data_IF_701644966082
#
_entry.id   IF_701644966082
#
_cell.length_a   1.000
_cell.length_b   1.000
_cell.length_c   1.000
_cell.angle_alpha   90.00
_cell.angle_beta   90.00
_cell.angle_gamma   90.00
#
_symmetry.space_group_name_H-M   'P 1'
#
loop_
_entity.id
_entity.type
_entity.pdbx_description
1 polymer ?
#
# COMPACT_ATOMS: atom_id res chain seq x y z
N UNK A 1 37.51 3.18 9.31
CA UNK A 1 36.87 3.58 10.74
C UNK A 1 35.82 4.62 10.42
N UNK A 2 34.57 4.01 10.30
CA UNK A 2 33.08 4.51 10.52
C UNK A 2 33.15 5.17 11.63
N UNK A 3 32.91 6.28 12.58
CA UNK A 3 32.78 6.60 13.32
C UNK A 3 30.87 6.47 13.90
N UNK A 4 30.31 4.79 14.51
CA UNK A 4 29.40 4.62 15.03
C UNK A 4 29.28 5.54 16.17
N UNK A 5 28.32 7.29 15.81
CA UNK A 5 28.09 8.13 16.97
C UNK A 5 26.69 7.44 17.20
N UNK A 6 27.17 6.68 18.43
CA UNK A 6 26.16 6.30 19.23
C UNK A 6 25.29 7.19 20.45
N UNK A 7 24.05 7.41 19.60
CA UNK A 7 23.24 8.22 20.75
C UNK A 7 23.26 7.64 21.99
N UNK A 8 24.09 8.04 22.81
CA UNK A 8 23.59 7.62 23.79
C UNK A 8 22.09 8.09 24.96
N UNK A 9 21.77 8.89 24.09
CA UNK A 9 20.54 9.87 24.99
C UNK A 9 19.31 9.12 23.77
N UNK A 10 18.59 8.35 24.54
CA UNK A 10 17.32 8.03 23.92
C UNK A 10 16.27 9.87 23.95
N UNK A 11 15.87 9.89 23.10
CA UNK A 11 15.03 10.70 23.23
C UNK A 11 13.93 10.75 23.82
N UNK A 12 13.22 11.14 25.09
CA UNK A 12 11.75 10.73 25.63
C UNK A 12 10.86 11.39 24.52
N UNK A 13 10.84 11.42 23.62
CA UNK A 13 9.63 11.60 22.61
C UNK A 13 9.71 11.10 21.78
N UNK A 14 8.92 10.54 21.00
CA UNK A 14 8.91 9.37 19.59
C UNK A 14 9.36 10.02 18.64
N UNK A 15 10.11 9.05 18.32
CA UNK A 15 10.64 9.46 16.75
C UNK A 15 9.44 9.99 15.70
N UNK A 16 10.09 10.94 15.03
CA UNK A 16 9.11 12.04 13.49
C UNK A 16 9.55 10.52 12.87
N UNK A 17 8.10 10.46 11.97
CA UNK A 17 7.83 9.88 10.71
C UNK A 17 8.85 10.45 9.54
N UNK A 18 9.34 11.35 9.79
CA UNK A 18 10.25 11.61 8.56
C UNK A 18 12.12 11.47 8.91
N UNK A 19 12.56 10.71 10.35
CA UNK A 19 13.22 10.65 10.67
C UNK A 19 12.88 8.88 10.15
N UNK A 20 12.67 8.15 10.90
CA UNK A 20 11.82 6.87 10.49
C UNK A 20 12.08 6.94 8.09
N UNK A 21 11.09 8.01 8.57
CA UNK A 21 11.08 7.63 6.34
C UNK A 21 12.58 7.70 6.13
N UNK A 22 13.76 8.09 6.38
CA UNK A 22 15.09 8.75 6.23
C UNK A 22 15.96 7.62 6.73
N UNK A 23 15.66 6.73 7.35
CA UNK A 23 16.21 5.81 7.67
C UNK A 23 15.77 4.11 7.33
N UNK A 24 15.49 4.14 6.60
CA UNK A 24 14.48 2.63 6.45
C UNK A 24 16.02 1.61 6.09
N UNK A 25 15.76 0.24 6.18
CA UNK A 25 16.11 -0.99 6.16
C UNK A 25 16.45 -1.28 4.84
N UNK A 26 17.54 -0.76 4.01
CA UNK A 26 18.12 -0.79 2.87
C UNK A 26 18.71 -1.96 2.28
N UNK A 27 19.93 -2.14 3.45
CA UNK A 27 20.75 -3.63 3.40
C UNK A 27 20.46 -5.02 3.54
N UNK A 28 19.83 -5.89 2.71
CA UNK A 28 18.89 -6.74 3.35
C UNK A 28 19.95 -7.79 4.32
N UNK A 29 21.69 -7.50 4.09
CA UNK A 29 22.23 -7.73 5.35
C UNK A 29 22.03 -7.20 6.90
N UNK A 30 21.31 -6.20 6.86
CA UNK A 30 20.92 -5.20 8.53
C UNK A 30 19.43 -6.20 8.28
N UNK A 31 18.40 -6.16 7.50
CA UNK A 31 17.00 -6.98 8.02
C UNK A 31 17.33 -8.39 8.45
N UNK A 32 18.31 -9.38 8.06
CA UNK A 32 18.58 -10.56 8.61
C UNK A 32 19.32 -10.57 10.14
N UNK A 33 20.19 -9.56 10.04
CA UNK A 33 20.90 -9.55 11.14
C UNK A 33 19.81 -9.50 12.51
N UNK A 34 19.16 -8.06 12.50
CA UNK A 34 18.10 -7.65 12.92
C UNK A 34 16.82 -8.33 13.24
N UNK A 35 16.29 -9.54 12.13
CA UNK A 35 15.53 -10.20 12.24
C UNK A 35 16.44 -11.77 13.02
N UNK A 36 17.71 -11.86 13.26
CA UNK A 36 18.04 -13.38 13.25
C UNK A 36 18.15 -14.33 12.37
N UNK A 37 17.94 -14.14 11.65
CA UNK A 37 17.78 -15.51 10.56
C UNK A 37 18.86 -16.05 9.95
N UNK A 38 18.62 -17.13 10.04
CA UNK A 38 19.95 -18.14 9.45
C UNK A 38 20.04 -18.34 8.09
N UNK A 39 20.83 -17.91 7.07
CA UNK A 39 21.05 -18.14 5.30
C UNK A 39 21.12 -19.48 5.28
N UNK A 40 22.10 -20.52 6.03
CA UNK A 40 22.34 -21.76 5.90
C UNK A 40 22.17 -22.36 5.07
N UNK A 41 20.39 -22.86 5.56
CA UNK A 41 19.49 -23.97 5.17
C UNK A 41 18.12 -23.49 4.49
N UNK A 42 18.18 -22.16 4.39
CA UNK A 42 16.82 -21.85 3.74
C UNK A 42 16.73 -21.67 2.70
N UNK A 43 16.20 -21.87 1.08
CA UNK A 43 16.25 -21.66 -0.17
C UNK A 43 15.81 -20.19 -0.30
N UNK A 44 15.14 -19.63 0.67
CA UNK A 44 14.49 -17.63 0.55
C UNK A 44 15.49 -17.20 0.80
N UNK A 45 16.57 -17.66 1.38
CA UNK A 45 17.84 -16.84 1.79
C UNK A 45 18.37 -15.73 0.81
N UNK A 46 18.68 -17.16 -0.61
CA UNK A 46 19.03 -16.21 -1.80
C UNK A 46 18.31 -15.30 -1.94
N UNK A 47 18.87 -14.02 -2.91
CA UNK A 47 18.82 -12.63 -3.31
C UNK A 47 18.29 -12.95 -4.53
N UNK A 48 17.80 -12.60 -5.24
CA UNK A 48 17.02 -11.77 -6.87
C UNK A 48 18.00 -10.86 -6.98
N UNK A 49 19.09 -11.24 -7.71
CA UNK A 49 20.15 -10.07 -8.09
C UNK A 49 19.68 -8.86 -9.08
N UNK A 50 18.58 -9.42 -10.13
CA UNK A 50 18.04 -8.30 -10.75
C UNK A 50 16.53 -7.70 -10.16
N UNK A 51 16.49 -8.46 -9.37
CA UNK A 51 14.60 -7.89 -9.10
C UNK A 51 15.45 -6.70 -7.72
N UNK A 52 16.60 -6.87 -6.84
CA UNK A 52 16.73 -6.32 -5.58
C UNK A 52 17.71 -4.75 -6.81
N UNK A 53 18.07 -4.98 -8.12
CA UNK A 53 18.98 -3.70 -8.72
C UNK A 53 17.52 -2.96 -9.03
N UNK A 54 16.78 -3.63 -9.50
CA UNK A 54 15.27 -2.87 -10.03
C UNK A 54 14.23 -2.29 -8.97
N UNK A 55 14.15 -2.80 -7.93
CA UNK A 55 13.57 -2.61 -7.10
C UNK A 55 14.35 -2.89 -5.71
N UNK A 56 14.97 -2.11 -5.32
CA UNK A 56 15.80 -1.99 -4.03
C UNK A 56 14.99 -2.39 -2.11
N UNK A 57 15.61 -3.14 -1.77
CA UNK A 57 14.81 -3.08 -0.55
C UNK A 57 14.14 -1.99 0.31
N UNK A 58 13.04 -1.64 1.01
CA UNK A 58 12.95 -0.52 1.47
C UNK A 58 11.86 -1.37 2.59
N UNK A 59 12.26 -0.97 3.88
CA UNK A 59 12.12 -1.48 5.04
C UNK A 59 11.79 -0.66 6.27
N UNK A 60 10.30 -0.03 6.18
CA UNK A 60 10.71 1.17 7.65
C UNK A 60 10.69 0.13 8.80
N UNK A 61 11.56 0.73 9.88
CA UNK A 61 11.84 0.09 11.37
C UNK A 61 10.74 -0.47 11.79
N UNK A 62 9.67 0.56 12.29
CA UNK A 62 8.05 -0.03 12.93
C UNK A 62 7.29 -0.93 12.01
N UNK A 63 7.60 -1.30 11.16
CA UNK A 63 7.10 -2.86 9.97
C UNK A 63 8.20 -3.55 10.32
N UNK A 64 9.09 -3.79 10.19
CA UNK A 64 10.13 -4.98 10.34
C UNK A 64 9.87 -5.64 12.09
N UNK A 65 9.87 -4.02 12.96
CA UNK A 65 9.93 -4.89 14.40
C UNK A 65 8.71 -5.81 14.92
N UNK A 66 7.34 -6.03 13.60
CA UNK A 66 6.20 -6.66 14.06
C UNK A 66 6.71 -7.77 13.46
N UNK A 67 7.86 -8.55 12.89
CA UNK A 67 8.37 -9.71 12.43
C UNK A 67 8.65 -10.27 13.42
N UNK A 68 8.65 -11.93 13.17
CA UNK A 68 9.02 -13.09 14.23
C UNK A 68 10.55 -12.97 13.87
N UNK A 69 11.09 -12.89 14.84
CA UNK A 69 12.55 -13.04 14.97
C UNK A 69 13.12 -14.58 14.68
N UNK A 70 14.09 -15.09 13.54
CA UNK A 70 14.68 -16.58 13.23
C UNK A 70 13.26 -17.10 12.44
N UNK A 71 12.22 -16.52 12.26
CA UNK A 71 11.23 -16.98 11.83
C UNK A 71 11.08 -16.40 10.11
N UNK A 72 12.10 -17.50 9.17
CA UNK A 72 11.41 -16.87 7.62
C UNK A 72 10.31 -17.10 7.01
N UNK A 73 9.46 -18.08 7.52
CA UNK A 73 7.77 -17.75 7.29
C UNK A 73 7.00 -17.24 7.39
N UNK A 74 7.74 -15.46 8.03
CA UNK A 74 7.05 -14.78 8.77
C UNK A 74 6.44 -14.16 7.81
N UNK A 75 4.93 -13.69 7.93
CA UNK A 75 4.42 -13.22 6.49
C UNK A 75 4.37 -11.62 6.58
N UNK A 76 5.38 -11.01 7.13
CA UNK A 76 5.18 -9.94 7.37
C UNK A 76 6.74 -9.73 6.52
N UNK A 77 8.05 -10.48 6.13
CA UNK A 77 8.74 -10.75 6.18
C UNK A 77 8.72 -11.28 4.92
N UNK A 78 7.82 -12.24 4.24
CA UNK A 78 7.65 -12.54 2.84
C UNK A 78 7.21 -11.52 1.88
N UNK A 79 6.54 -10.60 2.33
CA UNK A 79 5.76 -9.40 1.71
C UNK A 79 7.01 -8.31 1.22
N UNK A 80 8.35 -8.15 1.70
CA UNK A 80 9.51 -7.63 1.60
C UNK A 80 10.68 -8.29 1.23
N UNK A 81 11.02 -9.14 1.67
CA UNK A 81 12.72 -9.58 1.22
C UNK A 81 12.34 -9.95 -0.19
N UNK A 82 13.47 -9.65 -0.84
CA UNK A 82 13.75 -9.76 -2.13
C UNK A 82 14.50 -10.95 -2.47
N UNK A 83 13.60 -12.31 -2.72
CA UNK A 83 14.57 -13.57 -2.80
C UNK A 83 14.21 -14.02 -4.40
N UNK A 84 15.26 -14.54 -4.56
CA UNK A 84 15.83 -15.05 -6.02
C UNK A 84 14.33 -15.85 -6.38
N UNK A 85 13.72 -15.95 -5.99
CA UNK A 85 11.91 -15.96 -6.83
C UNK A 85 11.40 -14.97 -7.83
N UNK A 86 12.21 -13.89 -7.36
CA UNK A 86 11.69 -13.03 -8.04
C UNK A 86 12.31 -12.52 -9.58
N UNK A 87 13.85 -13.15 -9.68
CA UNK A 87 14.53 -13.44 -10.85
C UNK A 87 13.81 -14.69 -11.76
N UNK A 88 12.77 -15.23 -11.70
CA UNK A 88 12.11 -16.35 -12.65
C UNK A 88 11.07 -15.53 -13.57
N UNK A 89 11.82 -15.78 -14.64
CA UNK A 89 10.81 -15.40 -15.52
C UNK A 89 9.70 -16.03 -16.51
N UNK A 90 8.94 -15.79 -16.67
CA UNK A 90 7.23 -16.37 -17.39
C UNK A 90 7.00 -15.23 -18.39
N UNK A 91 6.53 -16.17 -19.43
CA UNK A 91 5.55 -15.54 -20.84
C UNK A 91 4.19 -15.20 -20.31
N UNK A 92 3.53 -15.65 -18.84
CA UNK A 92 2.42 -14.82 -18.39
C UNK A 92 2.56 -14.18 -17.36
N UNK A 93 3.46 -13.43 -17.36
CA UNK A 93 4.27 -11.96 -16.14
C UNK A 93 4.21 -10.57 -17.43
N UNK A 94 3.73 -9.76 -17.23
CA UNK A 94 4.09 -8.42 -17.86
C UNK A 94 4.70 -7.49 -17.16
N UNK A 95 5.40 -6.32 -17.66
CA UNK A 95 5.94 -4.97 -16.71
C UNK A 95 4.36 -4.05 -16.40
N UNK A 96 3.55 -3.79 -17.17
CA UNK A 96 2.44 -2.95 -16.84
C UNK A 96 1.08 -4.19 -17.21
N UNK A 97 1.17 -4.91 -15.86
CA UNK A 97 -0.48 -6.01 -16.57
C UNK A 97 -1.46 -4.82 -16.48
N UNK A 98 -1.98 -4.18 -15.97
CA UNK A 98 -3.48 -2.99 -15.97
C UNK A 98 -3.08 -2.17 -17.11
N UNK A 99 -1.93 -2.16 -17.86
CA UNK A 99 -2.33 -1.48 -19.01
C UNK A 99 -2.47 0.25 -18.45
N UNK A 100 -1.73 0.83 -17.49
CA UNK A 100 -2.01 1.77 -17.02
C UNK A 100 -1.49 3.46 -17.75
N UNK A 101 -0.17 2.92 -18.35
CA UNK A 101 -0.06 3.93 -19.08
C UNK A 101 -1.02 4.10 -20.45
N UNK A 102 -1.90 3.50 -20.87
CA UNK A 102 -3.15 3.93 -21.93
C UNK A 102 -4.06 4.70 -20.99
N UNK A 103 -4.22 4.80 -19.77
CA UNK A 103 -5.13 5.85 -18.99
C UNK A 103 -4.67 6.90 -18.74
N UNK A 104 -3.68 7.41 -19.13
CA UNK A 104 -3.16 8.76 -18.48
C UNK A 104 -3.67 9.65 -19.58
N UNK A 105 -4.31 10.51 -19.21
CA UNK A 105 -4.86 12.17 -19.44
C UNK A 105 -3.94 12.89 -19.66
N UNK A 106 -3.04 13.63 -18.68
CA UNK A 106 -1.73 13.91 -18.15
C UNK A 106 -1.37 13.52 -17.67
N UNK A 107 0.43 14.03 -17.57
CA UNK A 107 1.22 13.05 -16.43
C UNK A 107 0.69 12.68 -15.31
N UNK A 108 0.72 11.98 -14.74
CA UNK A 108 0.04 12.02 -13.67
C UNK A 108 -1.63 11.69 -13.02
N UNK A 109 -2.46 12.32 -14.21
CA UNK A 109 -3.68 12.04 -13.85
C UNK A 109 -3.91 10.73 -15.05
N UNK A 110 -4.69 9.77 -14.43
CA UNK A 110 -5.18 8.32 -14.74
C UNK A 110 -7.14 8.55 -14.34
N UNK A 111 -7.45 8.63 -15.69
CA UNK A 111 -9.08 7.95 -15.73
C UNK A 111 -9.17 6.66 -16.56
N UNK A 112 -9.13 6.00 -15.43
CA UNK A 112 -10.01 4.46 -16.21
C UNK A 112 -11.06 4.18 -15.94
N UNK A 113 -11.81 4.90 -15.18
CA UNK A 113 -13.48 4.42 -15.18
C UNK A 113 -14.01 6.06 -14.75
N UNK A 114 -15.58 5.75 -15.10
CA UNK A 114 -16.36 6.95 -15.05
C UNK A 114 -16.42 7.52 -13.73
N UNK A 115 -16.42 8.64 -14.02
CA UNK A 115 -16.90 9.87 -12.36
C UNK A 115 -15.99 9.88 -11.58
N UNK A 116 -14.68 9.28 -11.65
CA UNK A 116 -13.45 9.50 -10.89
C UNK A 116 -11.86 9.09 -11.45
N UNK A 117 -11.21 10.39 -11.04
CA UNK A 117 -9.94 10.21 -11.63
C UNK A 117 -8.87 9.53 -9.88
N UNK A 118 -7.96 9.48 -10.70
CA UNK A 118 -6.53 8.66 -9.61
C UNK A 118 -5.62 9.81 -10.15
N UNK A 119 -4.50 10.61 -9.19
CA UNK A 119 -3.88 11.27 -8.81
C UNK A 119 -2.53 10.83 -8.27
N UNK A 120 -1.41 10.47 -9.05
CA UNK A 120 0.05 10.38 -8.67
C UNK A 120 0.89 11.08 -7.67
N UNK A 121 -0.04 11.19 -6.66
CA UNK A 121 0.70 12.43 -5.40
C UNK A 121 1.70 12.45 -5.41
N UNK A 122 2.42 10.93 -5.07
CA UNK A 122 3.98 11.50 -4.88
C UNK A 122 4.32 10.02 -5.58
N UNK A 123 5.61 9.63 -5.78
CA UNK A 123 6.33 8.84 -6.67
C UNK A 123 6.81 7.73 -5.86
N UNK A 124 7.08 8.11 -4.63
CA UNK A 124 8.09 7.46 -3.62
C UNK A 124 7.40 6.15 -2.69
N UNK A 125 7.76 5.01 -2.16
CA UNK A 125 6.76 4.50 -1.37
C UNK A 125 8.05 4.19 0.12
N UNK A 126 7.92 4.05 1.22
CA UNK A 126 8.40 4.35 2.18
C UNK A 126 8.69 2.64 2.95
N UNK A 127 7.89 1.69 1.65
CA UNK A 127 7.78 0.18 1.78
C UNK A 127 8.28 -0.41 0.28
N UNK A 128 8.51 -1.19 -0.02
CA UNK A 128 8.87 -1.69 -1.05
C UNK A 128 8.16 -3.22 -1.13
N UNK A 129 6.65 -3.33 -1.41
CA UNK A 129 6.18 -4.56 -1.18
C UNK A 129 6.33 -5.34 -2.40
N UNK A 130 7.04 -6.64 -2.46
CA UNK A 130 7.54 -7.43 -3.23
C UNK A 130 6.36 -8.18 -4.21
N UNK A 131 4.96 -8.00 -3.70
CA UNK A 131 4.32 -8.59 -4.90
C UNK A 131 3.38 -6.78 -5.42
N UNK A 132 4.45 -5.64 -5.67
CA UNK A 132 4.02 -4.36 -5.95
C UNK A 132 3.58 -4.37 -7.41
N UNK A 133 2.19 -4.35 -8.20
CA UNK A 133 2.18 -4.52 -9.35
C UNK A 133 2.58 -3.05 -9.98
N UNK A 134 2.91 -2.00 -9.37
CA UNK A 134 3.58 -1.29 -9.90
C UNK A 134 5.05 -0.77 -9.99
N UNK A 135 5.51 -2.00 -9.63
CA UNK A 135 7.16 -2.07 -9.40
C UNK A 135 7.87 -2.02 -10.37
N UNK A 136 7.27 -1.79 -11.90
CA UNK A 136 7.66 -1.23 -13.02
C UNK A 136 7.54 0.41 -13.71
N UNK A 137 6.72 0.88 -12.77
CA UNK A 137 5.97 2.16 -12.76
C UNK A 137 6.58 3.18 -13.19
N UNK A 138 6.61 3.76 -14.42
CA UNK A 138 7.38 5.13 -14.64
C UNK A 138 7.15 6.27 -14.01
N UNK A 139 7.39 6.12 -12.20
CA UNK A 139 7.09 7.21 -11.63
C UNK A 139 7.88 8.82 -12.13
N UNK A 140 9.26 8.64 -12.79
CA UNK A 140 9.56 9.73 -13.32
C UNK A 140 8.67 11.18 -14.11
N UNK A 141 7.98 9.93 -15.43
CA UNK A 141 7.40 10.38 -16.12
C UNK A 141 5.92 10.61 -15.39
N UNK A 142 5.82 10.50 -14.44
CA UNK A 142 4.22 10.34 -13.94
C UNK A 142 4.76 11.36 -12.32
N UNK A 143 5.08 12.15 -12.09
CA UNK A 143 5.46 13.05 -11.24
C UNK A 143 5.36 14.23 -11.12
N UNK A 144 4.10 14.96 -11.57
CA UNK A 144 3.86 16.34 -11.91
C UNK A 144 3.86 17.60 -11.56
N UNK A 145 4.74 18.27 -12.20
CA UNK A 145 5.20 19.51 -11.72
C UNK A 145 4.14 20.70 -12.09
N UNK A 146 4.42 21.84 -11.18
CA UNK A 146 3.40 22.64 -10.88
C UNK A 146 2.51 22.70 -12.20
N UNK A 147 3.40 22.93 -13.52
CA UNK A 147 2.38 23.49 -14.47
C UNK A 147 1.43 21.90 -14.99
N UNK A 148 2.13 20.70 -14.70
CA UNK A 148 0.47 19.64 -14.83
C UNK A 148 -0.35 19.40 -13.48
N UNK A 149 0.48 19.72 -12.79
CA UNK A 149 -0.90 20.05 -11.36
C UNK A 149 -2.08 20.99 -11.85
N UNK A 150 -1.59 22.25 -12.42
CA UNK A 150 -2.04 22.98 -13.02
C UNK A 150 -3.51 22.27 -14.03
N UNK A 151 -2.95 21.82 -14.94
CA UNK A 151 -3.53 21.30 -15.79
C UNK A 151 -4.46 20.17 -15.62
N UNK A 152 -4.20 19.55 -14.53
CA UNK A 152 -5.36 18.08 -13.80
C UNK A 152 -6.21 18.50 -12.94
N UNK A 153 -5.35 19.84 -12.40
CA UNK A 153 -6.85 20.70 -11.40
C UNK A 153 -8.08 21.35 -12.73
N UNK A 154 -7.34 21.51 -13.90
CA UNK A 154 -8.09 22.22 -14.31
C UNK A 154 -8.99 21.68 -15.26
N UNK A 155 -8.81 20.34 -15.76
CA UNK A 155 -9.48 19.08 -15.86
C UNK A 155 -10.29 18.27 -15.07
N UNK A 156 -10.32 18.38 -13.98
CA UNK A 156 -10.99 18.14 -12.90
C UNK A 156 -12.53 19.35 -12.73
N UNK A 157 -12.03 20.25 -12.67
CA UNK A 157 -12.54 21.42 -12.56
C UNK A 157 -13.30 21.99 -13.87
N UNK A 158 -13.82 20.92 -14.96
CA UNK A 158 -13.94 21.25 -16.61
C UNK A 158 -14.60 19.83 -16.51
N UNK A 159 -14.40 19.24 -16.00
CA UNK A 159 -15.29 17.59 -16.27
C UNK A 159 -16.29 17.13 -14.95
N UNK A 160 -17.81 18.03 -14.73
CA UNK A 160 -18.83 18.18 -13.74
C UNK A 160 -18.64 16.31 -13.31
N UNK A 161 -18.91 15.60 -14.40
CA UNK A 161 -19.35 14.36 -14.29
C UNK A 161 -17.99 13.19 -13.49
N UNK A 162 -17.19 14.08 -12.75
CA UNK A 162 -16.02 13.76 -11.92
C UNK A 162 -16.44 14.13 -10.45
N UNK A 163 -17.24 13.24 -9.57
CA UNK A 163 -17.74 13.60 -8.39
C UNK A 163 -16.41 13.03 -6.98
N UNK A 164 -15.33 12.42 -7.63
CA UNK A 164 -14.36 11.25 -7.03
C UNK A 164 -13.00 11.55 -7.58
N UNK A 165 -11.89 11.95 -6.39
CA UNK A 165 -11.16 12.33 -6.90
C UNK A 165 -9.87 11.47 -5.53
N UNK A 166 -8.88 10.25 -6.46
CA UNK A 166 -8.31 9.37 -5.76
C UNK A 166 -7.26 9.81 -5.55
N UNK A 167 -6.46 9.69 -4.74
CA UNK A 167 -4.64 10.25 -4.44
C UNK A 167 -4.05 9.25 -4.12
N UNK A 168 -2.83 8.52 -4.55
CA UNK A 168 -2.10 7.10 -4.80
C UNK A 168 -0.97 7.64 -5.90
N UNK A 169 -0.44 6.47 -6.36
CA UNK A 169 0.78 6.68 -6.94
C UNK A 169 1.69 6.07 -6.14
N UNK A 170 3.07 5.72 -5.68
CA UNK A 170 3.56 5.11 -4.43
C UNK A 170 2.80 4.94 -3.48
N UNK A 171 3.25 5.91 -2.73
CA UNK A 171 2.03 6.37 -1.63
C UNK A 171 1.96 8.27 -1.05
N UNK A 172 0.70 8.46 -1.35
CA UNK A 172 0.28 9.90 -1.02
C UNK A 172 0.53 10.42 0.48
N UNK A 173 0.81 9.81 1.51
CA UNK A 173 1.13 10.16 2.86
C UNK A 173 2.97 9.94 2.56
N UNK A 174 3.54 9.12 1.66
CA UNK A 174 4.73 9.74 1.85
C UNK A 174 5.52 11.48 1.27
N UNK A 175 4.26 12.23 1.01
CA UNK A 175 4.84 13.68 0.87
C UNK A 175 4.63 14.67 2.21
N UNK A 176 5.72 15.72 1.69
CA UNK A 176 5.39 16.44 3.28
C UNK A 176 4.06 16.96 3.06
N UNK A 177 3.85 17.53 4.50
CA UNK A 177 2.71 17.77 5.27
C UNK A 177 2.04 19.35 4.05
N UNK A 178 2.57 19.86 3.87
CA UNK A 178 2.19 21.75 3.30
C UNK A 178 2.13 21.02 1.89
N UNK A 179 2.40 19.95 1.25
CA UNK A 179 2.71 19.81 -0.66
C UNK A 179 1.08 18.47 0.08
N UNK A 180 0.51 17.72 0.40
CA UNK A 180 -0.07 17.11 1.10
C UNK A 180 -1.51 18.41 1.40
N UNK A 181 -1.53 19.24 2.20
CA UNK A 181 -2.42 19.93 2.39
C UNK A 181 -2.87 21.18 1.24
N UNK A 182 -1.62 21.33 0.70
CA UNK A 182 -2.08 22.27 -1.02
C UNK A 182 -2.96 21.36 -1.75
N UNK A 183 -2.65 20.06 -2.18
CA UNK A 183 -2.97 19.10 -3.04
C UNK A 183 -4.52 19.00 -2.78
N UNK A 184 -4.96 18.20 -1.72
CA UNK A 184 -6.10 18.47 -1.10
C UNK A 184 -7.08 19.84 -1.16
N UNK A 185 -6.29 20.74 -0.32
CA UNK A 185 -7.31 22.39 -0.56
C UNK A 185 -7.28 22.73 -2.85
N UNK A 186 -6.38 22.24 -2.99
CA UNK A 186 -6.99 22.34 -4.99
C UNK A 186 -7.60 21.66 -5.47
N UNK A 187 -8.07 20.09 -4.73
CA UNK A 187 -9.18 19.26 -5.17
C UNK A 187 -10.18 19.35 -4.19
N UNK A 188 -10.38 19.94 -3.15
CA UNK A 188 -11.67 20.24 -2.10
C UNK A 188 -12.18 21.19 -2.68
N UNK A 189 -12.04 22.16 -3.17
CA UNK A 189 -12.27 23.87 -3.78
C UNK A 189 -13.31 23.63 -4.86
N UNK A 190 -12.96 22.26 -5.50
CA UNK A 190 -13.74 22.00 -6.82
C UNK A 190 -15.84 22.07 -6.58
N UNK A 191 -16.02 22.22 -6.26
CA UNK A 191 -17.61 22.14 -5.80
C UNK A 191 -18.16 20.64 -6.72
N UNK A 192 -18.35 20.00 -7.57
CA UNK A 192 -18.77 18.84 -7.71
C UNK A 192 -17.82 17.91 -7.47
N UNK A 193 -16.68 18.03 -6.65
CA UNK A 193 -16.21 16.49 -6.32
C UNK A 193 -16.47 16.66 -4.81
N UNK A 194 -17.34 15.70 -4.68
CA UNK A 194 -18.14 15.15 -3.55
C UNK A 194 -17.16 14.22 -2.32
N UNK A 195 -15.87 13.29 -3.02
CA UNK A 195 -14.79 12.30 -2.09
C UNK A 195 -13.74 12.47 -2.67
N UNK A 196 -12.88 12.58 -1.57
CA UNK A 196 -11.59 12.97 -1.99
C UNK A 196 -10.74 11.05 -0.89
N UNK A 197 -10.63 10.20 -2.04
CA UNK A 197 -10.30 8.91 -1.63
C UNK A 197 -8.54 8.71 -1.58
N UNK A 198 -8.22 8.47 -0.19
CA UNK A 198 -6.58 8.40 -0.17
C UNK A 198 -6.37 6.87 0.01
N UNK A 199 -5.54 6.43 -1.11
CA UNK A 199 -5.09 5.00 -0.79
C UNK A 199 -3.44 4.77 -0.42
N UNK A 200 -3.67 4.67 0.93
CA UNK A 200 -2.07 4.90 1.43
C UNK A 200 -1.57 3.48 2.15
N UNK A 201 -0.01 2.99 2.49
CA UNK A 201 0.21 2.16 3.49
C UNK A 201 0.94 2.47 4.09
N UNK A 202 1.21 3.89 4.57
CA UNK A 202 2.05 4.84 5.34
C UNK A 202 1.93 4.12 7.15
N UNK A 203 0.13 4.35 7.41
CA UNK A 203 -0.70 4.40 8.13
C UNK A 203 -0.18 2.46 9.32
N UNK A 204 0.09 2.01 8.39
CA UNK A 204 0.59 0.17 8.47
C UNK A 204 1.77 0.09 8.84
N UNK A 205 2.76 1.10 8.07
CA UNK A 205 4.65 0.19 8.11
C UNK A 205 4.93 1.97 8.77
N UNK A 206 4.73 2.79 9.00
CA UNK A 206 4.92 4.17 9.76
C UNK A 206 3.61 4.64 10.67
N UNK A 207 3.18 4.27 11.67
CA UNK A 207 1.84 4.43 12.07
C UNK A 207 2.02 6.03 12.41
N UNK A 208 3.43 6.49 12.90
CA UNK A 208 4.07 7.50 13.06
C UNK A 208 3.17 8.95 12.42
N UNK A 209 3.42 8.63 10.98
CA UNK A 209 2.68 9.21 9.98
C UNK A 209 1.45 10.31 9.70
N UNK A 210 0.88 9.36 10.91
CA UNK A 210 -1.00 9.80 11.19
C UNK A 210 -0.81 10.61 12.77
N UNK A 211 -0.55 11.91 12.03
CA UNK A 211 0.07 13.07 13.33
C UNK A 211 -1.42 13.81 13.54
N UNK A 212 -1.15 14.45 14.58
CA UNK A 212 -2.83 15.70 14.35
C UNK A 212 -2.76 16.33 13.10
N UNK A 213 -1.84 16.94 13.04
CA UNK A 213 -1.76 17.78 11.38
C UNK A 213 -2.30 16.96 10.44
N UNK A 214 -1.62 15.54 10.03
CA UNK A 214 -2.47 15.26 8.90
C UNK A 214 -4.28 14.92 9.71
N UNK A 215 -4.57 14.87 10.64
CA UNK A 215 -5.86 14.92 11.35
C UNK A 215 -6.98 16.11 10.86
N UNK A 216 -5.81 16.89 11.60
CA UNK A 216 -6.40 18.53 11.05
C UNK A 216 -6.58 18.72 9.76
N UNK A 217 -6.11 18.22 8.45
CA UNK A 217 -6.32 18.39 7.39
C UNK A 217 -7.53 17.44 6.68
N UNK A 218 -7.49 15.74 7.12
CA UNK A 218 -8.86 15.32 7.49
C UNK A 218 -10.19 15.65 7.48
N UNK A 219 -10.12 16.18 8.38
CA UNK A 219 -11.11 16.49 9.64
C UNK A 219 -12.16 17.78 8.86
N UNK A 220 -11.01 18.82 8.31
CA UNK A 220 -11.44 20.15 7.49
C UNK A 220 -11.74 20.09 6.28
N UNK A 221 -11.98 18.83 5.68
CA UNK A 221 -12.43 18.92 4.36
C UNK A 221 -13.62 18.93 3.97
N UNK A 222 -14.23 19.80 2.96
CA UNK A 222 -15.58 19.73 2.75
C UNK A 222 -15.99 18.57 2.07
N UNK A 223 -15.48 17.84 1.13
CA UNK A 223 -15.60 16.62 0.67
C UNK A 223 -15.17 15.37 1.87
N UNK A 224 -16.54 14.43 1.25
CA UNK A 224 -15.95 13.19 1.94
C UNK A 224 -14.50 12.36 2.03
N UNK A 225 -13.82 12.46 3.11
CA UNK A 225 -12.54 11.40 3.38
C UNK A 225 -12.86 9.87 2.88
N UNK A 226 -12.56 9.37 1.94
CA UNK A 226 -12.35 7.85 2.36
C UNK A 226 -10.69 7.38 2.53
N UNK A 227 -11.00 6.67 3.24
CA UNK A 227 -8.75 6.30 3.15
C UNK A 227 -9.06 4.44 3.16
N UNK A 228 -8.23 4.59 2.30
CA UNK A 228 -7.95 2.76 1.76
C UNK A 228 -6.40 2.63 2.33
N UNK A 229 -6.80 1.57 3.12
CA UNK A 229 -5.34 1.04 4.02
C UNK A 229 -5.19 -0.32 3.02
N UNK A 230 -3.43 -0.41 3.10
CA UNK A 230 -3.09 -1.80 2.41
C UNK A 230 -2.45 -2.72 3.71
N UNK A 231 -3.22 -3.49 4.19
CA UNK A 231 -3.17 -4.62 4.92
C UNK A 231 -2.86 -6.02 4.71
N UNK A 232 -2.28 -7.06 4.59
CA UNK A 232 -2.38 -8.39 4.08
C UNK A 232 -2.65 -9.32 5.57
N UNK A 233 -1.98 -9.13 6.20
CA UNK A 233 -1.97 -10.02 7.57
C UNK A 233 -2.16 -9.43 8.57
N UNK A 234 -2.81 -10.27 9.80
CA UNK A 234 -3.23 -9.16 11.49
C UNK A 234 -2.42 -8.47 11.91
N UNK A 235 -0.51 -9.69 11.52
CA UNK A 235 0.38 -9.47 12.47
C UNK A 235 0.70 -7.73 11.78
N UNK A 236 0.29 -7.27 10.98
CA UNK A 236 0.74 -5.75 10.51
C UNK A 236 0.06 -5.00 11.55
N UNK A 237 -1.06 -5.63 12.36
CA UNK A 237 -1.63 -4.38 12.92
C UNK A 237 -1.37 -4.81 14.38
N UNK A 238 -0.25 -3.79 14.81
CA UNK A 238 -0.36 -3.77 16.51
C UNK A 238 -0.55 -2.71 17.24
N UNK A 239 -0.65 -1.85 18.84
CA UNK A 239 -1.57 -1.37 18.92
C UNK A 239 -0.68 0.42 19.00
N UNK A 240 0.16 0.19 17.65
CA UNK A 240 0.71 1.72 17.35
C UNK A 240 -0.49 2.16 16.06
N UNK A 241 -0.18 0.55 15.19
CA UNK A 241 -1.37 1.06 13.33
C UNK A 241 -2.51 0.88 13.96
N UNK A 242 -3.19 0.29 15.41
CA UNK A 242 -4.94 0.49 15.65
C UNK A 242 -4.57 1.74 16.08
N UNK A 243 -4.03 2.55 17.04
CA UNK A 243 -4.35 3.88 17.61
C UNK A 243 -3.80 4.54 16.03
N UNK A 244 -3.31 4.68 15.20
CA UNK A 244 -3.23 5.43 13.97
C UNK A 244 -4.41 5.33 13.32
N UNK A 245 -5.07 4.04 12.90
CA UNK A 245 -6.43 4.02 12.56
C UNK A 245 -6.91 4.53 12.73
N UNK A 246 -7.08 4.59 14.26
CA UNK A 246 -8.44 5.18 14.89
C UNK A 246 -8.41 6.57 14.99
N UNK A 247 -7.17 7.44 15.22
CA UNK A 247 -7.22 8.73 14.65
C UNK A 247 -7.49 9.45 13.54
N UNK A 248 -7.26 8.56 12.05
CA UNK A 248 -7.76 8.56 10.85
C UNK A 248 -9.42 8.85 11.08
N UNK A 249 -9.51 7.90 11.79
CA UNK A 249 -11.29 7.56 11.71
C UNK A 249 -11.99 8.74 12.53
N UNK A 250 -11.37 8.71 13.51
CA UNK A 250 -11.74 10.42 14.70
C UNK A 250 -11.75 11.47 14.01
N UNK A 251 -10.72 11.64 12.48
CA UNK A 251 -11.21 12.71 11.66
C UNK A 251 -11.69 12.80 10.83
N UNK A 252 -13.06 11.65 10.90
CA UNK A 252 -14.13 11.68 9.56
C UNK A 252 -14.37 11.36 8.25
N UNK A 253 -13.02 10.57 8.57
CA UNK A 253 -12.54 9.31 7.35
C UNK A 253 -13.34 7.98 7.53
N UNK A 254 -14.09 7.57 6.30
CA UNK A 254 -14.38 6.57 6.13
C UNK A 254 -12.89 5.56 5.89
N UNK A 255 -12.70 4.43 6.84
CA UNK A 255 -11.49 3.58 7.10
C UNK A 255 -12.03 2.05 5.72
N UNK A 256 -11.43 2.02 4.92
CA UNK A 256 -11.52 0.67 4.28
C UNK A 256 -10.12 -0.02 4.07
N UNK A 257 -9.95 -1.17 3.83
CA UNK A 257 -8.84 -2.27 3.82
C UNK A 257 -8.36 -3.16 2.34
N UNK A 258 -7.56 -2.60 1.29
CA UNK A 258 -7.47 -3.05 0.33
C UNK A 258 -6.21 -4.50 0.71
N UNK A 259 -6.58 -5.71 0.74
CA UNK A 259 -5.67 -6.98 0.78
C UNK A 259 -5.24 -7.39 -1.12
N UNK A 260 -4.26 -8.08 -0.76
CA UNK A 260 -4.04 -8.84 -2.00
C UNK A 260 -3.90 -10.26 -1.19
N UNK A 261 -4.41 -11.22 -2.28
CA UNK A 261 -4.48 -12.70 -1.86
C UNK A 261 -2.88 -13.39 -2.56
N UNK A 262 -2.34 -13.44 -1.79
CA UNK A 262 -0.63 -13.82 -1.48
C UNK A 262 -0.01 -15.14 -1.11
N UNK A 263 0.10 -16.12 -1.69
CA UNK A 263 0.68 -17.39 -1.31
C UNK A 263 1.63 -17.06 -0.21
N UNK A 264 1.47 -18.27 0.85
CA UNK A 264 2.71 -17.92 1.77
C UNK A 264 2.50 -17.09 2.69
N UNK A 265 1.27 -15.79 2.51
CA UNK A 265 1.49 -14.50 3.71
C UNK A 265 -0.17 -14.73 4.32
N UNK A 266 -1.54 -15.23 2.94
CA UNK A 266 -2.75 -14.77 3.35
C UNK A 266 -3.62 -15.85 2.87
N UNK A 267 -2.83 -16.72 2.32
CA UNK A 267 -3.96 -17.99 1.28
C UNK A 267 -4.50 -18.90 1.85
N UNK A 268 -4.26 -18.39 3.06
CA UNK A 268 -5.59 -19.48 4.24
C UNK A 268 -6.90 -18.70 5.25
N UNK A 269 -7.56 -19.66 5.45
CA UNK A 269 -8.85 -18.99 5.83
C UNK A 269 -9.01 -18.70 6.94
N UNK A 270 -8.15 -18.85 8.20
CA UNK A 270 -7.84 -18.35 9.32
C UNK A 270 -6.96 -16.78 9.73
N UNK A 271 -5.84 -16.95 8.64
CA UNK A 271 -5.41 -15.35 8.24
C UNK A 271 -6.35 -14.65 8.17
N UNK A 272 -7.48 -14.76 6.55
CA UNK A 272 -8.17 -13.46 6.33
C UNK A 272 -9.15 -12.77 7.28
N UNK A 273 -9.97 -14.36 8.40
CA UNK A 273 -10.65 -14.21 8.90
C UNK A 273 -10.41 -13.58 9.98
N UNK A 274 -8.99 -14.12 10.81
CA UNK A 274 -8.26 -12.79 11.70
C UNK A 274 -8.01 -11.59 11.34
N UNK A 275 -7.74 -11.28 9.52
CA UNK A 275 -7.21 -10.19 9.23
C UNK A 275 -8.62 -9.23 9.56
N UNK A 276 -9.79 -9.97 8.89
CA UNK A 276 -11.38 -9.25 8.73
C UNK A 276 -11.54 -8.47 10.24
N UNK A 277 -11.17 -9.36 11.15
CA UNK A 277 -11.58 -9.18 12.83
C UNK A 277 -10.33 -8.04 13.36
N UNK A 278 -9.22 -8.41 13.23
CA UNK A 278 -8.33 -7.17 13.55
C UNK A 278 -8.51 -5.66 12.93
N UNK A 279 -8.68 -5.84 11.64
CA UNK A 279 -9.60 -4.50 11.02
C UNK A 279 -10.60 -4.11 11.70
N UNK A 280 -11.60 -4.76 11.99
CA UNK A 280 -12.70 -3.89 12.47
C UNK A 280 -12.54 -3.55 13.62
N UNK A 281 -11.69 -4.59 14.54
CA UNK A 281 -11.50 -4.12 15.87
C UNK A 281 -10.64 -2.42 16.05
N UNK A 282 -9.98 -2.34 14.79
CA UNK A 282 -9.58 -0.51 14.18
C UNK A 282 -10.05 0.26 13.40
N UNK A 283 -11.60 -0.36 13.92
CA UNK A 283 -12.72 0.91 12.77
C UNK A 283 -11.93 0.89 11.46
N UNK A 284 -11.61 -0.14 10.90
CA UNK A 284 -11.11 -0.38 9.43
C UNK A 284 -12.49 -1.69 8.79
N UNK A 285 -13.41 -1.71 7.71
CA UNK A 285 -13.82 -2.02 6.82
C UNK A 285 -12.82 -3.10 5.58
N UNK A 286 -13.33 -4.51 6.08
CA UNK A 286 -12.64 -5.07 4.71
C UNK A 286 -13.04 -4.94 3.12
N UNK A 287 -12.51 -4.43 2.96
CA UNK A 287 -12.83 -3.54 1.17
C UNK A 287 -12.78 -4.76 0.06
N UNK A 288 -12.27 -5.05 -0.22
CA UNK A 288 -11.04 -5.93 -1.48
C UNK A 288 -10.01 -6.89 -0.80
N UNK A 289 -9.63 -8.06 -1.51
CA UNK A 289 -9.26 -8.70 -1.67
C UNK A 289 -8.67 -9.01 -3.15
N UNK A 290 -7.74 -8.51 -3.52
CA UNK A 290 -7.26 -8.78 -4.82
C UNK A 290 -6.93 -10.21 -5.31
N UNK A 291 -6.96 -10.86 -6.51
CA UNK A 291 -5.92 -11.63 -6.83
C UNK A 291 -4.81 -10.69 -7.26
N UNK A 292 -3.50 -11.67 -7.30
CA UNK A 292 -1.79 -10.96 -7.63
C UNK A 292 -2.75 -10.40 -9.26
N UNK A 293 -1.77 -9.33 -9.29
CA UNK A 293 -1.35 -8.82 -11.00
C UNK A 293 -0.43 -9.78 -11.14
N UNK A 294 -0.35 -10.21 -12.84
CA UNK A 294 0.85 -10.78 -12.66
C UNK A 294 1.66 -9.95 -13.48
N UNK A 295 2.58 -9.49 -12.78
CA UNK A 295 4.00 -8.69 -12.95
C UNK A 295 4.99 -9.32 -12.75
N UNK A 296 6.30 -9.37 -13.83
CA UNK A 296 7.38 -9.52 -13.52
C UNK A 296 8.00 -9.18 -12.02
N UNK A 297 7.91 -10.49 -11.66
CA UNK A 297 8.99 -10.12 -10.74
C UNK A 297 7.67 -10.90 -9.32
N UNK A 298 7.03 -10.97 -9.69
CA UNK A 298 5.89 -11.52 -8.18
C UNK A 298 5.28 -12.71 -8.30
N UNK A 299 5.78 -13.96 -9.45
CA UNK A 299 4.88 -14.79 -9.89
C UNK A 299 5.11 -16.11 -8.53
N UNK A 300 6.01 -15.67 -7.70
CA UNK A 300 5.84 -16.70 -6.20
C UNK A 300 4.87 -16.82 -5.40
N UNK A 301 4.00 -15.37 -5.68
CA UNK A 301 2.94 -15.05 -4.72
C UNK A 301 1.49 -14.88 -5.35
N UNK A 302 1.51 -16.04 -6.69
CA UNK A 302 0.38 -16.21 -7.47
C UNK A 302 -0.35 -17.50 -6.87
N UNK A 303 -1.88 -17.09 -6.29
CA UNK A 303 -2.90 -18.12 -5.87
C UNK A 303 -3.61 -18.15 -7.43
N UNK A 304 -4.03 -19.78 -7.16
CA UNK A 304 -5.22 -19.75 -8.62
C UNK A 304 -6.70 -19.68 -8.28
N UNK A 305 -7.16 -19.09 -8.90
CA UNK A 305 -9.08 -18.69 -8.97
C UNK A 305 -9.79 -19.53 -8.17
N UNK A 306 -9.60 -20.59 -8.33
CA UNK A 306 -10.11 -22.21 -7.94
C UNK A 306 -9.49 -21.93 -6.72
N UNK A 307 -8.80 -22.11 -6.32
CA UNK A 307 -8.59 -22.03 -4.64
C UNK A 307 -8.80 -20.74 -3.62
N UNK A 308 -8.69 -19.40 -4.52
CA UNK A 308 -9.11 -18.36 -3.86
C UNK A 308 -10.69 -18.65 -3.81
N UNK A 309 -11.58 -18.97 -4.55
CA UNK A 309 -12.70 -19.02 -4.47
C UNK A 309 -13.27 -20.33 -3.40
N UNK A 310 -12.80 -21.21 -2.84
CA UNK A 310 -12.23 -22.11 -2.31
C UNK A 310 -12.70 -21.61 -0.80
N UNK A 311 -11.28 -20.21 -0.68
CA UNK A 311 -10.70 -19.79 0.48
C UNK A 311 -11.95 -19.20 0.60
N UNK A 312 -12.11 -18.05 -0.16
CA UNK A 312 -13.54 -17.26 -0.03
C UNK A 312 -15.16 -17.97 0.65
N UNK A 313 -15.09 -18.98 0.29
CA UNK A 313 -16.47 -20.16 0.76
C UNK A 313 -16.22 -20.44 2.45
N UNK A 314 -15.04 -20.59 2.66
CA UNK A 314 -14.59 -20.96 3.95
C UNK A 314 -14.53 -19.71 4.60
N UNK A 315 -14.44 -18.55 4.38
CA UNK A 315 -14.12 -17.12 4.65
C UNK A 315 -15.76 -16.52 5.42
N UNK A 316 -16.61 -17.04 4.33
CA UNK A 316 -17.61 -16.52 4.14
C UNK A 316 -18.78 -17.70 5.36
N UNK A 317 -18.76 -18.27 5.30
CA UNK A 317 -19.28 -19.41 6.74
C UNK A 317 -18.47 -18.79 7.68
N UNK A 318 -17.74 -18.14 7.93
CA UNK A 318 -17.10 -17.70 9.40
C UNK A 318 -17.32 -16.08 9.48
N UNK A 319 -17.36 -15.33 8.49
CA UNK A 319 -17.57 -14.44 9.14
C UNK A 319 -18.91 -13.44 9.04
N UNK A 320 -19.36 -12.47 9.20
CA UNK A 320 -20.83 -11.99 8.89
C UNK A 320 -20.33 -10.82 7.50
N UNK A 321 -21.58 -10.76 7.20
CA UNK A 321 -21.27 -10.11 5.59
C UNK A 321 -20.38 -9.14 5.49
N UNK A 322 -20.47 -8.52 6.39
CA UNK A 322 -19.97 -6.91 6.16
C UNK A 322 -18.36 -6.94 6.92
N UNK A 323 -18.08 -8.53 6.95
CA UNK A 323 -16.45 -8.29 7.08
C UNK A 323 -16.18 -9.72 6.21
N UNK A 324 -16.50 -9.85 5.66
CA UNK A 324 -16.08 -10.65 4.17
C UNK A 324 -15.51 -9.24 3.17
N UNK A 325 -14.13 -9.53 2.92
CA UNK A 325 -13.93 -8.29 1.38
C UNK A 325 -14.37 -9.22 -0.26
N UNK A 326 -14.96 -8.37 -0.46
CA UNK A 326 -15.08 -8.56 -1.88
C UNK A 326 -13.86 -9.22 -2.83
N UNK A 327 -13.79 -10.64 -3.39
CA UNK A 327 -12.64 -11.22 -4.25
C UNK A 327 -12.80 -10.36 -5.60
N UNK A 328 -11.52 -9.84 -6.05
CA UNK A 328 -11.88 -8.74 -7.22
C UNK A 328 -10.57 -9.03 -8.45
N UNK A 329 -10.16 -9.27 -9.07
CA UNK A 329 -9.40 -9.20 -10.63
C UNK A 329 -9.89 -7.94 -11.03
N UNK A 330 -8.35 -7.06 -11.48
CA UNK A 330 -8.13 -5.83 -11.98
C UNK A 330 -7.86 -6.43 -13.67
N UNK A 331 -8.92 -6.11 -14.61
CA UNK A 331 -8.69 -6.70 -15.97
C UNK A 331 -8.23 -5.28 -16.76
N UNK A 332 -7.74 -4.97 -17.12
CA UNK A 332 -7.43 -4.30 -18.26
C UNK A 332 -8.63 -3.48 -19.51
N UNK A 333 -9.22 -2.51 -19.35
CA UNK A 333 -9.90 -2.02 -20.44
C UNK A 333 -11.35 -2.63 -20.13
N UNK A 334 -11.73 -2.94 -18.91
CA UNK A 334 -13.27 -3.05 -18.18
C UNK A 334 -13.40 -2.05 -17.40
N UNK A 335 -14.89 -1.32 -17.17
CA UNK A 335 -15.61 -0.26 -16.81
C UNK A 335 -15.97 -0.66 -15.20
N UNK A 336 -15.53 -1.74 -14.76
CA UNK A 336 -14.77 -1.52 -13.28
C UNK A 336 -13.94 -3.02 -12.95
N UNK A 337 -13.69 -2.73 -11.64
CA UNK A 337 -13.14 -4.22 -10.77
C UNK A 337 -13.90 -5.29 -11.36
N UNK A 338 -13.78 -6.98 -11.89
CA UNK A 338 -14.34 -7.86 -11.92
C UNK A 338 -14.37 -8.35 -10.67
N UNK A 339 -15.84 -8.50 -10.26
CA UNK A 339 -16.18 -9.07 -9.25
C UNK A 339 -15.78 -10.87 -9.30
N UNK A 340 -15.21 -11.95 -8.40
CA UNK A 340 -15.20 -13.46 -8.62
C UNK A 340 -16.36 -13.94 -7.44
N UNK A 341 -17.23 -14.58 -7.82
CA UNK A 341 -18.72 -14.53 -7.31
C UNK A 341 -18.37 -16.00 -6.14
#
# INVERSE_FOLDING_TARGET
MQTLALSVIKSDQPEKWQEILSDLITDPKELLADLKLDTTANPLAALAAKGLAQFPLKVPRPFAARMEPGNWDDPLLRQVWPSSLEDVESDSLSLDPLQETHFNKTPGLLQKYHGRVLLTAAPHCAVHCRYCFRRHFDYAANTPGRREWSESIAYISESPDISEVILSGGDPLAAGDSYLAWLLAEVDRIPHVETIRIHSRLPIVIPQRVTAQLCSMLSELRSKSVFITHCNHPQEIDGEVQAALKAIRHAGSTLLNQAVLLKGVNNYADSLIKLSTTLFQSDVLPYYLHLPDRVTGTGHFIVNESEALKLMASVRSHLPGYLVPQLVREDPGNNSKTRLA
#
